data_IF_845968506719
#
_entry.id   IF_845968506719
#
_cell.length_a   1.000
_cell.length_b   1.000
_cell.length_c   1.000
_cell.angle_alpha   90.00
_cell.angle_beta   90.00
_cell.angle_gamma   90.00
#
_symmetry.space_group_name_H-M   'P 1'
#
loop_
_entity.id
_entity.type
_entity.pdbx_description
1 polymer ?
#
# COMPACT_ATOMS: atom_id res chain seq x y z
N UNK A 1 25.66 9.22 3.29
CA UNK A 1 24.67 7.82 2.60
C UNK A 1 23.48 8.51 2.58
N UNK A 2 22.68 8.07 1.70
CA UNK A 2 21.20 8.19 1.67
C UNK A 2 20.33 7.65 2.65
N UNK A 3 19.35 8.42 2.88
CA UNK A 3 18.49 7.34 4.03
C UNK A 3 17.16 7.53 3.46
N UNK A 4 16.35 6.94 3.80
CA UNK A 4 15.20 6.31 3.14
C UNK A 4 14.08 6.47 4.94
N UNK A 5 13.07 6.55 4.85
CA UNK A 5 11.96 5.66 5.78
C UNK A 5 11.04 5.13 5.62
N UNK A 6 10.95 4.07 6.01
CA UNK A 6 9.49 3.46 5.66
C UNK A 6 8.31 4.28 6.69
N UNK A 7 7.90 4.79 6.84
CA UNK A 7 6.43 5.41 7.46
C UNK A 7 5.90 4.88 7.89
N UNK A 8 5.19 3.78 7.35
CA UNK A 8 3.66 2.83 8.21
C UNK A 8 4.14 1.64 6.81
N UNK A 9 3.60 0.42 8.20
CA UNK A 9 3.80 -1.04 6.99
C UNK A 9 2.96 -2.15 7.92
N UNK A 10 2.64 -2.84 7.88
CA UNK A 10 1.66 -4.13 8.35
C UNK A 10 2.49 -5.46 8.15
N UNK A 11 3.87 -5.50 8.01
CA UNK A 11 4.58 -6.18 7.63
C UNK A 11 5.22 -6.31 9.22
N UNK A 12 5.44 -7.63 9.54
CA UNK A 12 6.31 -7.87 11.00
C UNK A 12 7.47 -8.05 11.07
N UNK A 13 8.38 -8.35 9.75
CA UNK A 13 9.69 -8.34 9.57
C UNK A 13 9.91 -7.22 7.70
N UNK A 14 11.28 -6.96 7.62
CA UNK A 14 11.65 -6.05 6.93
C UNK A 14 13.23 -6.32 6.18
N UNK A 15 12.98 -8.13 6.65
CA UNK A 15 14.83 -8.56 5.89
C UNK A 15 15.36 -8.11 4.21
N UNK A 16 14.14 -8.05 3.39
CA UNK A 16 14.10 -8.01 2.07
C UNK A 16 14.75 -6.47 1.74
N UNK A 17 14.04 -5.86 2.07
CA UNK A 17 14.10 -4.40 2.18
C UNK A 17 15.29 -3.55 2.89
N UNK A 18 15.83 -3.75 4.15
CA UNK A 18 17.23 -4.35 4.88
C UNK A 18 17.94 -4.54 3.87
N UNK A 19 18.22 -5.70 3.46
CA UNK A 19 18.77 -6.34 2.35
C UNK A 19 19.32 -5.47 0.95
N UNK A 20 17.90 -4.68 0.43
CA UNK A 20 18.31 -4.42 -0.62
C UNK A 20 19.03 -2.78 -0.48
N UNK A 21 18.64 -2.27 0.80
CA UNK A 21 18.92 -0.99 0.87
C UNK A 21 20.43 -0.72 1.49
N UNK A 22 20.63 -1.90 2.23
CA UNK A 22 22.39 -2.00 2.42
C UNK A 22 23.02 -2.67 1.24
N UNK A 23 22.47 -2.96 0.60
CA UNK A 23 23.66 -3.99 -0.36
C UNK A 23 23.61 -2.48 -1.78
N UNK A 24 22.48 -1.64 -1.85
CA UNK A 24 22.97 -0.55 -2.56
C UNK A 24 23.37 0.90 -1.55
N UNK A 25 23.96 0.64 -1.07
CA UNK A 25 25.09 1.42 -0.02
C UNK A 25 24.08 2.59 0.87
N UNK A 26 22.66 2.71 0.91
CA UNK A 26 21.53 3.26 1.60
C UNK A 26 21.32 2.76 2.66
N UNK A 27 20.67 4.01 3.50
CA UNK A 27 20.18 3.29 5.18
C UNK A 27 18.63 3.37 5.26
N UNK A 28 18.09 2.58 5.99
CA UNK A 28 17.10 2.14 5.55
C UNK A 28 16.39 2.39 7.52
N UNK A 29 15.14 2.93 7.46
CA UNK A 29 14.28 3.25 9.05
C UNK A 29 13.33 3.13 9.10
N UNK A 30 13.23 2.37 10.06
CA UNK A 30 11.40 1.84 10.04
C UNK A 30 10.26 2.20 11.07
N UNK A 31 9.71 3.90 10.98
CA UNK A 31 8.88 4.36 11.87
C UNK A 31 7.94 4.29 12.48
N UNK A 32 7.16 3.50 11.81
CA UNK A 32 5.51 2.91 12.46
C UNK A 32 4.59 4.80 12.59
N UNK A 33 4.84 5.66 11.59
CA UNK A 33 4.69 7.27 12.07
C UNK A 33 2.88 6.73 10.89
N UNK A 34 1.75 7.29 11.59
CA UNK A 34 0.88 7.09 11.16
C UNK A 34 -0.18 8.34 10.41
N UNK A 35 0.42 9.33 11.10
CA UNK A 35 0.11 10.89 11.11
C UNK A 35 0.99 12.01 10.40
N UNK A 36 0.21 13.44 9.56
CA UNK A 36 1.48 13.78 9.24
C UNK A 36 2.54 14.59 10.35
N UNK A 37 2.07 14.67 11.69
CA UNK A 37 3.22 14.77 12.32
C UNK A 37 4.31 14.10 12.72
N UNK A 38 3.96 13.01 12.84
CA UNK A 38 4.65 11.57 13.36
C UNK A 38 5.60 11.34 11.70
N UNK A 39 5.16 11.65 10.82
CA UNK A 39 5.76 11.65 9.39
C UNK A 39 7.06 12.60 9.49
N UNK A 40 6.47 13.76 9.42
CA UNK A 40 7.59 15.28 9.60
C UNK A 40 8.69 14.50 11.17
N UNK A 41 8.51 14.66 12.21
CA UNK A 41 8.94 14.21 13.25
C UNK A 41 10.24 13.30 12.94
N UNK A 42 9.80 11.85 12.54
CA UNK A 42 10.87 11.34 12.14
C UNK A 42 11.35 11.19 11.01
N UNK A 43 10.72 11.20 9.91
CA UNK A 43 11.78 11.76 8.60
C UNK A 43 12.63 12.99 9.06
N UNK A 44 12.00 14.02 9.78
CA UNK A 44 13.17 15.31 10.16
C UNK A 44 14.76 14.33 11.11
N UNK A 45 14.20 13.51 12.36
CA UNK A 45 15.44 12.94 13.23
C UNK A 45 16.65 12.25 12.48
N UNK A 46 15.88 12.18 11.45
CA UNK A 46 16.69 10.77 10.12
C UNK A 46 17.64 11.33 9.18
N UNK A 47 17.00 12.99 9.33
CA UNK A 47 17.44 13.35 7.92
C UNK A 47 16.80 12.93 6.53
N UNK A 48 16.16 12.15 6.57
CA UNK A 48 15.34 11.23 5.09
C UNK A 48 15.31 12.13 4.15
N UNK A 49 16.15 11.16 3.03
CA UNK A 49 16.14 11.74 1.44
C UNK A 49 14.86 11.03 0.84
N UNK A 50 13.85 10.03 1.67
CA UNK A 50 13.06 9.62 0.67
C UNK A 50 12.56 8.91 1.63
N UNK A 51 10.85 8.21 1.40
CA UNK A 51 9.71 8.19 2.06
C UNK A 51 9.37 6.55 1.43
N UNK A 52 9.46 5.46 1.80
CA UNK A 52 8.28 4.44 1.59
C UNK A 52 6.83 4.75 2.56
N UNK A 53 5.82 4.45 1.58
CA UNK A 53 5.03 5.07 2.48
C UNK A 53 3.44 3.72 2.05
N UNK A 54 3.27 3.07 2.99
CA UNK A 54 2.11 2.56 2.81
C UNK A 54 0.18 3.15 3.24
N UNK A 55 0.54 3.75 4.12
CA UNK A 55 -1.10 4.85 4.40
C UNK A 55 -0.75 5.71 5.12
N UNK A 56 0.24 6.18 5.68
CA UNK A 56 0.55 7.36 6.17
C UNK A 56 0.69 8.49 5.09
N UNK A 57 -0.33 9.89 5.58
CA UNK A 57 -0.17 10.87 4.77
C UNK A 57 0.65 11.60 4.18
N UNK A 58 1.17 11.84 3.24
CA UNK A 58 2.20 12.59 2.58
C UNK A 58 1.28 14.05 1.66
N UNK A 59 1.19 14.76 2.47
CA UNK A 59 0.82 16.14 1.61
C UNK A 59 1.48 17.39 1.32
N UNK A 60 1.16 18.79 0.81
CA UNK A 60 2.14 19.82 0.71
C UNK A 60 2.51 20.18 2.13
N UNK A 61 2.05 19.88 3.56
CA UNK A 61 2.44 20.57 4.35
C UNK A 61 3.47 19.44 5.06
N UNK A 62 3.40 18.20 4.66
CA UNK A 62 4.94 17.29 5.03
C UNK A 62 6.35 17.53 4.28
N UNK A 63 5.43 17.61 2.73
CA UNK A 63 6.61 17.93 2.34
C UNK A 63 7.29 19.18 2.52
N UNK A 64 6.46 20.05 2.53
CA UNK A 64 7.17 21.35 2.67
C UNK A 64 7.94 21.86 4.64
N UNK A 65 7.72 20.62 5.04
CA UNK A 65 8.63 20.67 6.13
C UNK A 65 9.88 19.82 6.01
N UNK A 66 9.75 19.00 4.87
CA UNK A 66 10.98 17.83 4.60
C UNK A 66 11.77 18.31 3.34
N UNK A 67 12.85 19.15 3.24
CA UNK A 67 12.85 20.02 1.70
C UNK A 67 14.60 18.72 1.41
N UNK A 68 14.42 18.01 2.07
CA UNK A 68 15.60 16.79 1.62
C UNK A 68 14.83 15.78 0.77
N UNK A 69 13.73 15.42 0.98
CA UNK A 69 12.96 14.46 0.37
C UNK A 69 12.54 14.82 -0.84
N UNK A 70 13.63 13.63 -1.92
CA UNK A 70 13.35 13.87 -3.47
C UNK A 70 12.61 12.63 -3.89
N UNK A 71 12.23 11.83 -3.15
CA UNK A 71 11.18 10.80 -3.66
C UNK A 71 10.38 9.87 -2.89
N UNK A 72 9.04 9.95 -3.23
CA UNK A 72 8.14 9.09 -2.31
C UNK A 72 7.42 8.20 -2.89
N UNK A 73 8.04 6.96 -2.19
CA UNK A 73 6.71 5.34 -3.20
C UNK A 73 6.19 4.84 -2.30
N UNK A 74 5.17 4.89 -3.24
CA UNK A 74 3.75 4.09 -2.29
C UNK A 74 4.27 2.46 -2.30
N UNK A 75 4.41 1.69 -1.28
CA UNK A 75 4.14 0.47 -1.46
C UNK A 75 2.84 -0.03 -1.61
N UNK A 76 2.83 0.00 -2.98
CA UNK A 76 1.20 -0.70 -3.34
C UNK A 76 0.74 -0.29 -4.79
N UNK A 77 -0.41 -0.05 -5.28
CA UNK A 77 -0.96 0.40 -6.56
C UNK A 77 -1.84 1.59 -6.29
N UNK A 78 -2.26 2.00 -5.39
CA UNK A 78 -2.72 3.48 -5.02
C UNK A 78 -2.25 4.20 -4.45
N UNK A 79 -1.80 5.58 -4.76
CA UNK A 79 -1.25 6.00 -4.05
C UNK A 79 -2.14 7.63 -3.30
N UNK A 80 -3.37 6.99 -3.23
CA UNK A 80 -4.45 7.89 -2.63
C UNK A 80 -4.10 9.20 -1.33
N UNK A 81 -2.78 8.50 -0.66
CA UNK A 81 -2.42 8.81 0.42
C UNK A 81 -1.21 9.77 0.30
N UNK A 82 -0.57 10.28 -0.61
CA UNK A 82 0.69 10.84 -1.52
C UNK A 82 -0.67 12.12 -2.12
N UNK A 83 -0.06 13.03 -2.20
CA UNK A 83 -0.90 14.42 -2.75
C UNK A 83 0.27 14.41 -3.86
N UNK A 84 -0.29 14.17 -5.15
CA UNK A 84 0.61 14.16 -6.44
C UNK A 84 1.54 15.39 -7.43
N UNK A 85 0.21 16.47 -6.76
CA UNK A 85 0.29 18.17 -6.62
C UNK A 85 1.25 18.38 -5.76
N UNK A 86 1.31 17.97 -4.32
CA UNK A 86 2.64 18.90 -4.27
C UNK A 86 3.99 18.02 -3.67
N UNK A 87 4.06 16.69 -4.49
CA UNK A 87 5.23 16.12 -5.45
C UNK A 87 5.68 17.03 -6.38
N UNK A 88 5.17 17.21 -7.61
CA UNK A 88 5.40 18.17 -8.49
C UNK A 88 5.56 19.65 -8.07
N UNK A 89 4.85 20.37 -7.39
CA UNK A 89 5.34 21.57 -6.48
C UNK A 89 6.66 21.46 -5.55
N UNK A 90 6.73 20.36 -5.06
CA UNK A 90 8.33 20.33 -4.12
C UNK A 90 9.38 19.97 -5.26
N UNK A 91 9.13 19.51 -5.96
CA UNK A 91 9.95 18.72 -7.16
C UNK A 91 10.41 16.91 -6.74
N UNK A 92 9.54 16.66 -6.23
CA UNK A 92 9.34 15.30 -5.55
C UNK A 92 9.35 14.10 -6.10
N UNK A 93 9.49 13.16 -6.60
CA UNK A 93 9.59 12.22 -7.54
C UNK A 93 8.40 11.43 -6.70
N UNK A 94 7.25 10.87 -7.24
CA UNK A 94 6.25 10.03 -7.10
C UNK A 94 6.61 8.47 -7.69
N UNK A 95 6.28 7.60 -6.87
CA UNK A 95 6.56 6.01 -7.42
C UNK A 95 5.49 5.36 -7.02
N UNK A 96 4.68 4.28 -7.63
CA UNK A 96 4.24 3.19 -7.11
C UNK A 96 4.68 1.77 -7.58
N UNK A 97 3.83 0.97 -6.80
CA UNK A 97 3.60 -0.62 -7.59
C UNK A 97 2.02 -0.85 -8.26
N UNK A 98 1.95 -0.64 -9.68
CA UNK A 98 1.07 -0.30 -10.00
C UNK A 98 0.13 -2.53 -10.53
N UNK A 99 1.48 -3.39 -10.62
CA UNK A 99 1.11 -4.31 -11.35
C UNK A 99 0.88 -5.39 -10.97
N UNK A 100 1.15 -5.26 -9.62
CA UNK A 100 1.89 -6.16 -8.45
C UNK A 100 0.62 -7.88 -8.41
N UNK A 101 -0.93 -6.86 -8.21
CA UNK A 101 -1.84 -7.90 -7.44
C UNK A 101 -2.89 -7.64 -8.81
N UNK A 102 -2.88 -7.28 -10.48
CA UNK A 102 -3.65 -7.32 -11.11
C UNK A 102 -4.37 -8.54 -11.11
N UNK A 103 -3.65 -9.51 -11.62
CA UNK A 103 -3.71 -11.13 -11.65
C UNK A 103 -5.11 -11.60 -10.74
N UNK A 104 -4.26 -11.46 -8.90
CA UNK A 104 -5.77 -11.94 -8.01
C UNK A 104 -6.69 -10.60 -7.95
N UNK A 105 -6.82 -9.60 -8.02
CA UNK A 105 -7.97 -8.90 -7.93
C UNK A 105 -8.74 -9.27 -8.87
N UNK A 106 -8.55 -9.22 -10.54
CA UNK A 106 -9.64 -9.43 -11.66
C UNK A 106 -9.96 -10.86 -11.07
N UNK A 107 -9.01 -11.81 -11.44
CA UNK A 107 -9.71 -13.21 -11.08
C UNK A 107 -10.67 -13.33 -9.82
N UNK A 108 -10.13 -12.71 -8.64
CA UNK A 108 -11.36 -12.59 -7.22
C UNK A 108 -12.61 -11.82 -7.41
N UNK A 109 -12.59 -10.68 -8.30
CA UNK A 109 -13.89 -10.04 -8.68
C UNK A 109 -14.71 -10.73 -9.89
N UNK A 110 -13.87 -11.12 -10.66
CA UNK A 110 -14.62 -12.28 -11.53
C UNK A 110 -15.22 -13.71 -10.74
N UNK A 111 -14.27 -14.02 -9.58
CA UNK A 111 -15.10 -14.97 -8.78
C UNK A 111 -16.17 -14.74 -8.04
N UNK A 112 -16.12 -13.54 -7.50
CA UNK A 112 -17.47 -13.01 -6.39
C UNK A 112 -18.69 -12.96 -7.64
N UNK A 113 -18.20 -12.52 -8.29
CA UNK A 113 -19.60 -12.25 -9.66
C UNK A 113 -20.03 -13.14 -10.20
N UNK A 114 -19.97 -14.31 -9.94
CA UNK A 114 -19.99 -15.63 -10.38
C UNK A 114 -20.98 -16.70 -9.67
N UNK A 115 -20.34 -16.26 -8.13
CA UNK A 115 -20.77 -16.63 -7.20
C UNK A 115 -22.35 -15.83 -6.92
N UNK A 116 -22.05 -14.65 -7.41
CA UNK A 116 -23.47 -13.59 -6.91
C UNK A 116 -24.67 -14.12 -8.01
N UNK A 117 -24.05 -14.44 -9.26
CA UNK A 117 -24.84 -15.28 -10.61
C UNK A 117 -25.29 -16.23 -10.46
N UNK A 118 -24.76 -17.68 -9.77
CA UNK A 118 -24.92 -18.39 -9.65
C UNK A 118 -25.40 -19.39 -8.10
N UNK A 119 -25.12 -18.40 -7.04
CA UNK A 119 -25.58 -18.57 -5.99
C UNK A 119 -24.91 -19.61 -5.33
N UNK A 120 -23.33 -20.11 -5.68
CA UNK A 120 -22.66 -21.15 -5.20
C UNK A 120 -22.44 -21.65 -4.00
N UNK A 121 -21.94 -20.37 -3.01
CA UNK A 121 -22.05 -20.09 -1.82
C UNK A 121 -23.26 -20.35 -0.92
N UNK A 122 -24.72 -19.93 -1.32
CA UNK A 122 -25.76 -20.29 -0.81
C UNK A 122 -26.46 -21.27 -0.77
N UNK A 123 -26.44 -22.14 -2.01
CA UNK A 123 -26.22 -23.36 -2.57
C UNK A 123 -25.84 -24.50 -1.41
N UNK A 124 -24.24 -24.14 -1.40
CA UNK A 124 -23.22 -24.78 -0.56
C UNK A 124 -23.24 -24.88 1.00
N UNK A 125 -24.45 -23.32 1.88
CA UNK A 125 -24.54 -23.15 2.51
C UNK A 125 -25.85 -24.67 3.09
N UNK A 126 -26.92 -24.22 1.97
CA UNK A 126 -28.41 -25.13 2.19
C UNK A 126 -27.99 -26.68 2.19
N UNK A 127 -26.98 -26.99 1.15
CA UNK A 127 -26.99 -28.58 0.76
C UNK A 127 -26.16 -28.99 2.73
N UNK A 128 -25.44 -28.25 2.96
CA UNK A 128 -24.64 -28.45 4.33
C UNK A 128 -25.35 -28.27 5.45
N UNK A 129 -27.02 -27.70 5.01
CA UNK A 129 -27.49 -27.78 6.52
C UNK A 129 -28.77 -28.73 6.10
N UNK A 130 -29.04 -29.88 5.40
CA UNK A 130 -29.41 -30.86 4.69
C UNK A 130 -30.46 -30.22 4.17
N UNK A 131 -30.50 -29.14 2.98
CA UNK A 131 -31.73 -28.69 2.41
C UNK A 131 -31.23 -29.15 0.91
N UNK A 132 -32.08 -29.70 0.54
CA UNK A 132 -31.77 -30.14 -1.13
C UNK A 132 -32.86 -29.85 -1.78
N UNK A 133 -33.00 -28.79 -2.78
CA UNK A 133 -34.37 -28.11 -3.51
C UNK A 133 -33.76 -27.92 -4.86
N UNK A 134 -34.61 -28.97 -5.67
CA UNK A 134 -34.36 -29.74 -6.90
C UNK A 134 -35.06 -28.56 -7.86
N UNK A 135 -34.80 -28.07 -9.00
CA UNK A 135 -35.94 -27.01 -10.02
C UNK A 135 -35.26 -25.75 -9.82
N UNK A 136 -34.39 -25.34 -8.70
CA UNK A 136 -33.40 -23.49 -9.07
C UNK A 136 -32.74 -23.49 -10.14
N UNK A 137 -32.58 -23.81 -11.43
CA UNK A 137 -31.98 -23.02 -12.18
C UNK A 137 -32.51 -21.64 -12.44
N UNK A 138 -31.54 -20.85 -12.03
CA UNK A 138 -31.61 -19.33 -12.20
C UNK A 138 -31.17 -19.51 -13.74
N UNK A 139 -32.30 -18.53 -14.34
CA UNK A 139 -32.24 -18.17 -15.99
C UNK A 139 -32.05 -17.14 -15.68
#
# INVERSE_FOLDING_TARGET
MPTFIITDFDASHFKIEEKLFADAGMRLIIAQAKTEDEVIRAATECNADGLLVQYAPVTDRVLSALPRVGICSRIGAGYDTIDPKACEKHGVWLANSPDYGVGEVATHALALALDIIRGTTFHTHDVRAGKWQIGRAHV
#
